data_IF_351267456007
#
_entry.id   IF_351267456007
#
_cell.length_a   1.000
_cell.length_b   1.000
_cell.length_c   1.000
_cell.angle_alpha   90.00
_cell.angle_beta   90.00
_cell.angle_gamma   90.00
#
_symmetry.space_group_name_H-M   'P 1'
#
loop_
_entity.id
_entity.type
_entity.pdbx_description
1 polymer ?
#
# COMPACT_ATOMS: atom_id res chain seq x y z
N UNK A 1 55.56 78.53 45.53
CA UNK A 1 55.02 77.28 44.96
C UNK A 1 54.17 76.30 46.21
N UNK A 2 53.35 76.26 45.60
CA UNK A 2 52.71 74.43 45.98
C UNK A 2 51.20 74.77 44.56
N UNK A 3 50.84 73.36 44.38
CA UNK A 3 51.22 72.62 42.79
C UNK A 3 49.72 72.90 42.37
N UNK A 4 50.32 72.85 40.76
CA UNK A 4 49.21 73.09 39.91
C UNK A 4 48.23 71.65 39.83
N UNK A 5 46.82 71.31 40.15
CA UNK A 5 46.01 71.09 39.97
C UNK A 5 45.65 70.84 38.38
N UNK A 6 45.81 69.17 37.42
CA UNK A 6 45.25 69.03 36.19
C UNK A 6 44.19 68.56 36.50
N UNK A 7 43.27 68.84 35.76
CA UNK A 7 41.84 68.41 35.70
C UNK A 7 41.57 66.43 35.50
N UNK A 8 40.83 65.94 36.43
CA UNK A 8 41.03 64.12 36.57
C UNK A 8 40.14 64.07 34.43
N UNK A 9 40.72 62.82 34.51
CA UNK A 9 40.95 62.10 33.06
C UNK A 9 39.54 61.89 33.09
N UNK A 10 38.14 62.27 31.97
CA UNK A 10 36.96 61.46 31.49
C UNK A 10 37.24 60.17 31.65
N UNK A 11 37.01 59.22 32.11
CA UNK A 11 37.10 58.19 31.81
C UNK A 11 35.58 57.52 30.53
N UNK A 12 36.40 57.08 29.81
CA UNK A 12 35.29 56.88 28.35
C UNK A 12 34.25 55.58 28.45
N UNK A 13 33.07 56.43 28.64
CA UNK A 13 31.79 55.36 29.09
C UNK A 13 32.01 54.02 27.92
N UNK A 14 31.30 52.85 28.71
CA UNK A 14 31.61 51.78 28.52
C UNK A 14 30.23 50.90 28.53
N UNK A 15 29.80 50.34 27.08
CA UNK A 15 28.73 50.04 26.81
C UNK A 15 28.73 48.37 26.77
N UNK A 16 28.48 47.64 27.62
CA UNK A 16 28.52 45.71 27.36
C UNK A 16 29.94 45.67 26.86
N UNK A 17 30.40 46.01 28.12
CA UNK A 17 31.76 45.80 28.46
C UNK A 17 32.90 46.25 27.49
N UNK A 18 32.38 46.47 26.32
CA UNK A 18 33.28 47.37 25.24
C UNK A 18 33.32 49.13 24.99
N UNK A 19 34.14 49.56 24.82
CA UNK A 19 35.00 51.19 24.74
C UNK A 19 33.08 51.43 24.20
N UNK A 20 32.12 52.64 24.14
CA UNK A 20 31.42 52.66 23.85
C UNK A 20 31.15 52.80 22.13
N UNK A 21 32.54 53.59 21.70
CA UNK A 21 32.32 53.54 19.83
C UNK A 21 33.16 52.43 19.65
N UNK A 22 33.58 51.36 19.74
CA UNK A 22 33.88 50.11 19.44
C UNK A 22 32.03 49.65 19.57
N UNK A 23 31.50 49.29 20.05
CA UNK A 23 30.26 48.56 20.20
C UNK A 23 29.23 49.31 19.02
N UNK A 24 29.36 50.74 18.92
CA UNK A 24 28.32 51.39 17.84
C UNK A 24 29.01 50.72 16.51
N UNK A 25 29.73 50.56 16.59
CA UNK A 25 30.84 50.71 15.19
C UNK A 25 30.63 48.77 14.92
N UNK A 26 30.67 47.95 15.59
CA UNK A 26 30.23 46.54 15.34
C UNK A 26 29.13 46.38 15.03
N UNK A 27 27.79 47.14 15.57
CA UNK A 27 26.58 46.93 15.38
C UNK A 27 25.96 47.93 14.02
N UNK A 28 26.72 48.91 14.01
CA UNK A 28 27.02 49.61 12.54
C UNK A 28 26.58 48.62 11.56
N UNK A 29 28.10 47.74 11.91
CA UNK A 29 28.78 46.50 10.38
C UNK A 29 27.60 45.60 10.26
N UNK A 30 27.27 45.19 11.77
CA UNK A 30 26.12 43.77 11.66
C UNK A 30 24.82 44.45 10.75
N UNK A 31 24.22 45.48 10.80
CA UNK A 31 23.42 45.90 10.29
C UNK A 31 23.41 46.08 8.69
N UNK A 32 24.50 46.84 8.43
CA UNK A 32 24.85 46.52 6.81
C UNK A 32 24.98 45.36 6.34
N UNK A 33 25.54 44.28 7.22
CA UNK A 33 25.71 43.47 6.56
C UNK A 33 24.21 42.34 5.93
N UNK A 34 23.44 42.33 7.04
CA UNK A 34 21.72 42.38 7.20
C UNK A 34 21.50 43.05 5.84
N UNK A 35 21.39 44.53 5.84
CA UNK A 35 20.85 45.06 4.86
C UNK A 35 21.12 44.53 3.25
N UNK A 36 22.63 44.23 3.56
CA UNK A 36 22.98 44.02 2.03
C UNK A 36 22.83 42.47 1.75
N UNK A 37 22.08 41.35 2.50
CA UNK A 37 21.53 40.19 2.53
C UNK A 37 20.72 40.00 2.13
N UNK A 38 19.50 41.20 2.67
CA UNK A 38 18.03 41.22 2.13
C UNK A 38 18.01 41.64 0.82
N UNK A 39 19.03 43.16 0.57
CA UNK A 39 18.61 43.59 -1.19
C UNK A 39 19.81 42.13 -2.07
N UNK A 40 20.48 41.58 -1.41
CA UNK A 40 21.17 40.48 -2.26
C UNK A 40 20.03 39.38 -2.44
N UNK A 41 18.90 39.25 -1.94
CA UNK A 41 18.07 38.31 -2.07
C UNK A 41 17.13 38.49 -2.57
N UNK A 42 16.33 40.08 -2.35
CA UNK A 42 15.25 40.70 -3.12
C UNK A 42 15.19 40.68 -4.52
N UNK A 43 16.81 41.53 -5.32
CA UNK A 43 16.82 41.41 -6.44
C UNK A 43 17.54 39.96 -7.52
N UNK A 44 17.90 38.98 -6.17
CA UNK A 44 18.25 37.88 -7.18
C UNK A 44 17.29 36.54 -7.53
N UNK A 45 15.98 37.07 -7.05
CA UNK A 45 14.84 36.27 -7.26
C UNK A 45 13.87 36.73 -8.77
N UNK A 46 14.31 38.20 -8.99
CA UNK A 46 13.12 39.08 -9.51
C UNK A 46 13.49 39.08 -10.72
N UNK A 47 13.99 38.90 -11.57
CA UNK A 47 14.26 39.23 -12.67
C UNK A 47 13.69 38.18 -13.71
N UNK A 48 12.35 38.34 -13.92
CA UNK A 48 11.40 37.28 -14.91
C UNK A 48 12.26 37.92 -16.91
N UNK A 49 12.67 37.58 -17.17
CA UNK A 49 13.18 37.32 -19.00
C UNK A 49 12.17 36.69 -19.77
N UNK A 50 11.61 37.80 -20.53
CA UNK A 50 10.93 37.43 -21.42
C UNK A 50 11.87 37.40 -22.71
N UNK A 51 12.09 36.11 -22.94
CA UNK A 51 12.18 35.76 -24.54
C UNK A 51 12.11 34.45 -25.04
N UNK A 52 11.28 34.41 -26.10
CA UNK A 52 10.87 33.17 -27.11
C UNK A 52 11.60 31.62 -27.01
N UNK A 53 10.85 30.84 -27.49
CA UNK A 53 10.80 29.36 -28.09
C UNK A 53 12.60 28.43 -28.05
N UNK A 54 12.17 27.89 -26.80
CA UNK A 54 13.34 26.87 -27.09
C UNK A 54 12.06 25.64 -26.15
N UNK A 55 11.92 25.01 -27.33
CA UNK A 55 10.83 23.53 -26.51
C UNK A 55 11.61 22.80 -25.27
N UNK A 56 11.37 23.45 -24.36
CA UNK A 56 11.86 22.17 -22.93
C UNK A 56 10.47 21.08 -23.30
N UNK A 57 10.88 19.72 -23.15
CA UNK A 57 10.09 18.96 -23.31
C UNK A 57 9.73 18.20 -22.15
N UNK A 58 8.58 18.55 -21.49
CA UNK A 58 7.97 17.72 -20.33
C UNK A 58 8.67 17.46 -19.00
N UNK A 59 8.48 18.16 -18.50
CA UNK A 59 7.79 17.54 -16.72
C UNK A 59 6.65 17.12 -16.96
N UNK A 60 6.65 15.48 -16.53
CA UNK A 60 5.68 14.57 -17.00
C UNK A 60 4.37 15.57 -16.60
N UNK A 61 3.42 15.47 -17.32
CA UNK A 61 2.10 16.03 -17.17
C UNK A 61 1.27 14.96 -16.49
N UNK A 62 0.77 15.06 -15.35
CA UNK A 62 0.14 14.01 -14.63
C UNK A 62 -0.80 13.53 -15.37
N UNK A 63 -0.75 12.63 -16.24
CA UNK A 63 -1.57 12.02 -16.98
C UNK A 63 -3.10 11.65 -16.30
N UNK A 64 -4.14 11.83 -17.04
CA UNK A 64 -5.51 11.40 -16.26
C UNK A 64 -6.14 10.01 -16.08
N UNK A 65 -4.99 9.63 -16.89
CA UNK A 65 -4.87 7.70 -16.69
C UNK A 65 -4.30 7.27 -15.43
N UNK A 66 -3.61 8.12 -14.32
CA UNK A 66 -3.07 7.51 -13.28
C UNK A 66 -4.16 8.31 -12.14
N UNK A 67 -5.13 9.05 -12.25
CA UNK A 67 -6.30 9.23 -11.33
C UNK A 67 -7.95 8.76 -11.45
N UNK A 68 -7.83 8.33 -10.42
CA UNK A 68 -8.95 7.61 -10.14
C UNK A 68 -10.23 8.06 -10.93
N UNK A 69 -11.00 7.15 -11.77
CA UNK A 69 -12.51 8.34 -12.32
C UNK A 69 -11.88 8.46 -13.39
N UNK A 70 -10.49 9.54 -13.93
CA UNK A 70 -9.73 9.99 -14.48
C UNK A 70 -9.45 11.38 -13.67
N UNK A 71 -9.00 12.68 -14.36
CA UNK A 71 -8.88 13.81 -13.54
C UNK A 71 -9.98 14.41 -12.64
N UNK A 72 -9.93 13.80 -11.17
CA UNK A 72 -11.08 14.60 -10.42
C UNK A 72 -10.56 15.69 -9.58
N UNK A 73 -11.42 16.69 -10.00
CA UNK A 73 -10.81 18.10 -9.27
C UNK A 73 -11.40 17.69 -8.15
N UNK A 74 -10.50 18.22 -6.95
CA UNK A 74 -11.04 18.00 -5.60
C UNK A 74 -12.16 18.29 -4.57
N UNK A 75 -12.73 19.32 -5.37
CA UNK A 75 -14.06 19.87 -4.93
C UNK A 75 -15.42 18.70 -5.56
N UNK A 76 -15.13 17.74 -6.03
CA UNK A 76 -15.52 16.04 -6.33
C UNK A 76 -15.07 15.11 -5.59
N UNK A 77 -14.26 15.52 -4.67
CA UNK A 77 -13.91 14.27 -3.37
C UNK A 77 -15.76 13.85 -2.64
N UNK A 78 -15.69 12.85 -2.56
CA UNK A 78 -16.99 12.03 -1.51
C UNK A 78 -16.98 12.78 -0.31
N UNK A 79 -18.30 13.38 -0.06
CA UNK A 79 -18.66 13.79 1.19
C UNK A 79 -19.95 13.35 2.40
N UNK A 80 -19.66 11.51 2.03
CA UNK A 80 -20.58 10.57 2.09
C UNK A 80 -19.63 9.44 1.87
N UNK A 81 -19.69 8.29 2.73
CA UNK A 81 -19.08 6.92 2.55
C UNK A 81 -17.91 6.54 2.40
N UNK A 82 -17.69 5.74 1.68
CA UNK A 82 -15.76 5.83 1.12
C UNK A 82 -15.24 6.93 0.48
N UNK A 83 -14.09 6.81 0.78
CA UNK A 83 -13.42 7.86 -0.12
C UNK A 83 -13.33 7.47 -1.87
N UNK A 84 -13.26 8.29 -2.47
CA UNK A 84 -12.85 8.47 -3.95
C UNK A 84 -11.79 7.99 -4.37
N UNK A 85 -11.43 6.40 -4.27
CA UNK A 85 -10.36 5.70 -4.72
C UNK A 85 -9.71 5.10 -3.38
N UNK A 86 -10.97 4.89 -2.20
CA UNK A 86 -10.62 4.53 -1.66
C UNK A 86 -9.68 3.24 -1.42
N UNK A 87 -8.57 3.04 -0.72
CA UNK A 87 -7.87 1.85 -1.03
C UNK A 87 -9.14 1.07 -0.22
N UNK A 88 -8.58 -0.45 -0.67
CA UNK A 88 -9.38 -1.58 -0.16
C UNK A 88 -8.52 -2.81 0.07
N UNK A 89 -8.95 -3.09 1.48
CA UNK A 89 -7.85 -4.42 2.17
C UNK A 89 -8.49 -5.44 2.79
N UNK A 90 -8.40 -6.81 2.73
CA UNK A 90 -9.11 -7.76 3.32
C UNK A 90 -7.92 -8.59 4.10
N UNK A 91 -8.62 -8.72 5.61
CA UNK A 91 -7.98 -9.79 6.17
C UNK A 91 -9.29 -10.85 7.13
N UNK A 92 -9.29 -12.00 6.72
CA UNK A 92 -9.79 -13.05 6.78
C UNK A 92 -8.95 -13.61 8.14
N UNK A 93 -10.03 -14.03 9.14
CA UNK A 93 -9.71 -15.39 10.20
C UNK A 93 -10.13 -16.01 10.18
N UNK A 94 -10.04 -17.49 10.22
CA UNK A 94 -11.38 -18.63 10.90
C UNK A 94 -10.62 -19.12 12.00
N UNK A 95 -12.00 -18.86 13.25
CA UNK A 95 -11.76 -19.36 14.35
C UNK A 95 -12.52 -20.96 14.12
N UNK A 96 -11.84 -22.44 14.92
CA UNK A 96 -12.53 -23.38 14.73
C UNK A 96 -13.84 -23.95 15.21
N UNK A 97 -14.24 -25.07 14.66
CA UNK A 97 -15.51 -26.22 14.84
C UNK A 97 -16.79 -25.14 14.64
N UNK A 98 -16.86 -24.61 13.64
CA UNK A 98 -18.40 -24.17 12.96
C UNK A 98 -18.60 -22.78 12.76
N UNK A 99 -18.49 -21.78 12.57
CA UNK A 99 -18.75 -20.63 12.24
C UNK A 99 -17.50 -19.87 11.44
N UNK A 100 -18.52 -19.19 10.63
CA UNK A 100 -17.41 -18.97 9.36
C UNK A 100 -16.31 -17.69 10.29
N UNK A 101 -15.11 -17.65 9.36
CA UNK A 101 -14.25 -16.80 9.88
C UNK A 101 -14.77 -15.46 9.90
N UNK A 102 -14.07 -14.65 10.57
CA UNK A 102 -14.17 -13.25 10.13
C UNK A 102 -13.75 -12.46 9.08
N UNK A 103 -14.87 -12.23 8.26
CA UNK A 103 -13.97 -11.39 7.17
C UNK A 103 -13.86 -9.89 7.73
N UNK A 104 -12.74 -9.33 7.76
CA UNK A 104 -12.33 -7.42 7.90
C UNK A 104 -12.46 -7.34 6.54
N UNK A 105 -12.84 -6.34 6.78
CA UNK A 105 -12.56 -4.94 5.38
C UNK A 105 -12.42 -3.49 6.01
N UNK A 106 -11.08 -3.15 5.50
CA UNK A 106 -10.34 -1.68 5.79
C UNK A 106 -10.78 -1.17 4.37
N UNK A 107 -11.30 0.24 4.75
CA UNK A 107 -11.10 1.11 3.80
C UNK A 107 -11.18 2.82 4.31
N UNK A 108 -10.78 3.57 3.44
CA UNK A 108 -10.61 5.28 3.61
C UNK A 108 -12.24 5.51 3.58
N UNK A 109 -12.75 6.14 4.81
CA UNK A 109 -13.85 7.21 4.91
C UNK A 109 -13.61 8.48 4.47
N UNK A 110 -14.58 9.31 4.15
CA UNK A 110 -14.18 10.18 3.30
C UNK A 110 -13.65 11.50 4.13
N UNK A 111 -13.77 10.98 5.53
CA UNK A 111 -13.11 12.40 5.95
C UNK A 111 -11.64 11.70 6.03
N UNK A 112 -11.26 10.91 5.48
CA UNK A 112 -10.09 10.68 5.29
C UNK A 112 -8.92 9.28 6.75
N UNK A 113 -10.01 8.89 6.55
CA UNK A 113 -9.67 8.43 8.12
C UNK A 113 -9.52 6.82 7.97
N UNK A 114 -9.13 6.14 8.29
CA UNK A 114 -9.01 4.57 7.96
C UNK A 114 -9.71 3.55 8.97
N UNK A 115 -10.59 3.20 8.24
CA UNK A 115 -11.46 2.73 9.79
C UNK A 115 -11.65 0.57 8.92
N UNK A 116 -12.62 0.35 9.06
CA UNK A 116 -12.92 -1.18 9.22
C UNK A 116 -14.27 -1.83 9.57
N UNK A 117 -14.82 -2.50 8.64
CA UNK A 117 -16.04 -3.76 8.51
C UNK A 117 -15.77 -4.62 8.75
N UNK A 118 -16.52 -5.74 9.84
CA UNK A 118 -16.80 -7.03 9.54
C UNK A 118 -18.06 -7.52 9.02
N UNK A 119 -17.74 -8.87 7.97
CA UNK A 119 -18.72 -9.79 7.60
C UNK A 119 -19.03 -10.59 9.05
N UNK A 120 -20.05 -10.71 9.40
CA UNK A 120 -20.97 -11.16 10.43
C UNK A 120 -21.50 -12.73 9.78
N UNK A 121 -21.70 -13.35 10.84
CA UNK A 121 -21.88 -15.05 9.92
C UNK A 121 -23.35 -14.52 9.61
N UNK A 122 -24.18 -14.33 9.86
CA UNK A 122 -25.71 -14.27 9.00
C UNK A 122 -25.69 -12.93 7.96
N UNK A 123 -24.25 -12.95 7.35
CA UNK A 123 -23.88 -12.11 6.20
C UNK A 123 -24.05 -11.03 6.30
N UNK A 124 -24.30 -10.15 7.14
CA UNK A 124 -24.89 -8.49 7.27
C UNK A 124 -23.06 -7.69 7.58
N UNK A 125 -22.93 -7.02 6.85
CA UNK A 125 -21.30 -6.02 7.53
C UNK A 125 -22.05 -5.08 8.91
N UNK A 126 -21.09 -5.23 9.57
CA UNK A 126 -21.10 -4.60 11.30
C UNK A 126 -19.83 -3.70 11.31
N UNK A 127 -19.94 -2.79 11.63
CA UNK A 127 -18.78 -1.55 12.10
C UNK A 127 -18.66 -0.54 10.91
N UNK A 128 -17.66 0.61 11.07
CA UNK A 128 -17.50 1.25 9.87
C UNK A 128 -17.59 2.58 10.44
N UNK A 129 -17.83 3.20 11.50
CA UNK A 129 -18.29 4.38 12.18
C UNK A 129 -16.55 5.03 12.84
N UNK A 130 -16.79 5.90 13.48
CA UNK A 130 -15.84 6.69 13.65
C UNK A 130 -15.10 5.47 15.40
N UNK A 131 -15.93 5.09 16.38
CA UNK A 131 -15.32 3.87 16.45
C UNK A 131 -14.27 2.50 16.13
N UNK A 132 -14.25 2.57 14.89
CA UNK A 132 -13.75 1.26 13.95
C UNK A 132 -12.49 2.35 13.47
N UNK A 133 -11.77 3.26 14.21
CA UNK A 133 -10.76 3.91 13.30
C UNK A 133 -9.45 3.29 13.66
N UNK A 134 -8.48 3.00 12.53
CA UNK A 134 -7.00 2.27 12.83
C UNK A 134 -6.12 3.39 12.28
N UNK A 135 -6.42 4.42 11.98
CA UNK A 135 -5.57 5.88 11.53
C UNK A 135 -6.21 7.00 10.77
N UNK A 136 -5.61 8.23 11.02
CA UNK A 136 -6.35 9.22 10.60
C UNK A 136 -5.33 10.24 10.15
N UNK A 137 -3.88 10.01 9.85
CA UNK A 137 -3.12 10.65 9.47
C UNK A 137 -2.81 9.60 7.84
N UNK A 138 -3.63 9.17 7.09
CA UNK A 138 -3.16 8.33 6.30
C UNK A 138 -3.36 9.34 4.69
N UNK A 139 -2.88 9.67 3.57
CA UNK A 139 -3.07 10.12 2.71
C UNK A 139 -4.29 9.81 1.95
N UNK A 140 -4.88 11.21 1.07
CA UNK A 140 -6.30 10.62 0.60
C UNK A 140 -5.91 9.95 -0.90
N UNK A 141 -6.90 8.97 -0.92
CA UNK A 141 -6.57 7.71 -1.55
C UNK A 141 -5.44 6.96 -1.42
N UNK A 142 -4.98 6.62 0.04
CA UNK A 142 -3.76 5.57 -0.22
C UNK A 142 -4.17 4.20 -0.23
N UNK A 143 -3.54 3.53 -1.10
CA UNK A 143 -3.47 2.32 -1.17
C UNK A 143 -3.51 1.74 0.23
N UNK A 144 -4.19 0.55 0.46
CA UNK A 144 -4.05 -0.34 1.66
C UNK A 144 -4.06 -1.76 1.22
N UNK A 145 -3.34 -1.96 2.24
CA UNK A 145 -2.65 -3.58 1.87
C UNK A 145 -2.71 -4.11 3.35
N UNK A 146 -3.51 -5.06 4.06
CA UNK A 146 -3.80 -6.03 4.85
C UNK A 146 -2.71 -7.26 4.64
N UNK A 147 -1.99 -8.18 6.16
CA UNK A 147 -1.97 -9.59 6.14
C UNK A 147 -2.43 -10.02 7.48
N UNK A 148 -2.95 -10.87 7.79
CA UNK A 148 -3.88 -11.22 9.18
C UNK A 148 -3.02 -12.87 9.36
N UNK A 149 -2.88 -13.14 10.65
CA UNK A 149 -1.96 -14.78 10.70
C UNK A 149 -2.30 -15.05 12.05
N UNK A 150 -2.82 -16.37 12.12
CA UNK A 150 -2.81 -16.79 13.57
C UNK A 150 -1.56 -17.71 14.21
N UNK A 151 -0.56 -17.55 15.25
CA UNK A 151 0.42 -18.25 15.34
C UNK A 151 0.20 -18.97 16.98
N UNK A 152 0.49 -19.84 17.53
CA UNK A 152 0.72 -20.08 18.52
C UNK A 152 -0.90 -19.71 19.68
N UNK A 153 -1.89 -19.89 18.97
CA UNK A 153 -3.29 -19.08 19.37
C UNK A 153 -3.29 -18.00 19.32
N UNK A 154 -2.64 -17.08 18.86
CA UNK A 154 -2.18 -15.51 19.09
C UNK A 154 -2.61 -14.95 17.25
N UNK A 155 -3.88 -14.44 16.95
CA UNK A 155 -4.35 -14.05 15.68
C UNK A 155 -3.31 -12.23 15.34
N UNK A 156 -2.84 -12.00 14.66
CA UNK A 156 -2.64 -10.83 14.61
C UNK A 156 -2.73 -10.01 12.87
N UNK A 157 -3.41 -9.03 13.06
CA UNK A 157 -3.39 -8.15 11.82
C UNK A 157 -2.36 -6.71 11.49
N UNK A 158 -2.08 -7.44 10.54
CA UNK A 158 -0.77 -6.20 9.91
C UNK A 158 -2.12 -5.28 8.99
N UNK A 159 -1.90 -3.94 8.92
CA UNK A 159 -2.47 -2.85 8.35
C UNK A 159 -1.24 -1.92 7.39
N UNK A 160 -0.97 -2.03 6.25
CA UNK A 160 -0.32 -1.14 5.75
C UNK A 160 -1.00 0.03 4.84
N UNK A 161 -0.46 1.41 4.73
CA UNK A 161 -0.59 2.44 4.22
C UNK A 161 0.46 3.89 4.44
N UNK A 162 -0.01 4.27 3.26
CA UNK A 162 0.74 5.92 3.08
C UNK A 162 -0.08 6.79 4.04
N UNK A 163 1.12 7.62 4.82
CA UNK A 163 0.49 8.95 5.06
C UNK A 163 0.66 9.94 4.31
N UNK A 164 0.20 11.04 5.28
CA UNK A 164 0.21 12.40 4.48
C UNK A 164 1.60 12.79 4.02
N UNK A 165 2.95 12.43 4.70
CA UNK A 165 4.09 12.77 4.01
C UNK A 165 4.88 11.87 3.19
N UNK A 166 4.33 11.10 2.70
CA UNK A 166 4.17 9.77 2.31
C UNK A 166 5.42 8.81 2.53
N UNK A 167 4.83 8.63 3.34
CA UNK A 167 5.61 7.52 4.01
C UNK A 167 5.14 6.81 4.32
N UNK A 168 5.57 5.23 4.17
CA UNK A 168 5.12 4.21 4.48
C UNK A 168 5.03 3.41 5.88
N UNK A 169 3.70 3.34 6.78
CA UNK A 169 2.64 2.96 7.72
C UNK A 169 2.73 1.61 7.75
N UNK A 170 2.93 1.11 9.15
CA UNK A 170 2.10 -0.47 9.20
C UNK A 170 1.20 0.07 10.91
N UNK A 171 -0.13 -0.61 11.12
CA UNK A 171 -0.68 -0.97 12.01
C UNK A 171 -0.92 -2.24 12.68
N UNK A 172 -0.42 -2.31 13.54
CA UNK A 172 -0.93 -3.83 14.11
C UNK A 172 -1.61 -4.03 15.50
N UNK A 173 -2.85 -4.76 15.69
CA UNK A 173 -3.41 -5.36 16.36
C UNK A 173 -3.33 -6.95 16.25
N UNK A 174 -3.75 -7.53 17.78
CA UNK A 174 -3.64 -8.58 18.04
C UNK A 174 -5.72 -9.22 18.94
N UNK A 175 -5.51 -10.85 18.81
CA UNK A 175 -6.65 -10.63 19.66
C UNK A 175 -6.65 -10.52 21.38
N UNK A 176 -5.47 -10.95 21.53
CA UNK A 176 -4.66 -10.51 22.78
C UNK A 176 -5.02 -9.30 23.49
N UNK A 177 -4.84 -7.98 22.39
CA UNK A 177 -4.99 -7.06 22.92
C UNK A 177 -6.25 -6.02 22.72
N UNK A 178 -6.37 -6.07 21.23
CA UNK A 178 -7.73 -5.73 20.43
C UNK A 178 -7.51 -4.12 20.62
N UNK A 179 -6.03 -4.31 20.32
CA UNK A 179 -5.92 -2.90 20.13
C UNK A 179 -4.52 -2.25 19.21
N UNK A 180 -4.95 -0.83 18.20
CA UNK A 180 -4.18 -0.94 17.31
C UNK A 180 -2.97 0.00 17.94
N UNK A 181 -1.61 -0.61 17.68
CA UNK A 181 -0.16 -0.12 17.68
C UNK A 181 0.17 0.20 16.84
N UNK A 182 1.28 1.18 16.45
CA UNK A 182 2.55 1.17 15.48
C UNK A 182 3.32 -0.40 15.43
N UNK A 183 3.43 -0.14 14.23
CA UNK A 183 4.53 -1.74 13.44
C UNK A 183 5.86 -0.84 13.27
N UNK A 184 6.91 -1.72 13.87
CA UNK A 184 8.39 -1.75 13.12
C UNK A 184 8.61 -0.53 12.08
N UNK A 185 7.71 -0.78 11.01
CA UNK A 185 7.90 -0.36 10.03
C UNK A 185 7.85 1.03 9.69
N UNK A 186 6.96 1.63 10.76
CA UNK A 186 6.64 3.17 10.79
C UNK A 186 7.80 3.85 11.67
N UNK A 187 8.58 3.16 12.12
CA UNK A 187 9.82 3.82 12.63
C UNK A 187 10.88 4.00 11.74
N UNK A 188 10.72 3.37 10.54
CA UNK A 188 11.51 3.22 9.67
C UNK A 188 11.80 4.34 8.76
N UNK A 189 10.75 5.04 8.33
CA UNK A 189 10.41 6.14 7.68
C UNK A 189 10.58 5.57 6.23
N UNK A 190 10.40 4.84 5.51
CA UNK A 190 10.46 4.94 4.08
C UNK A 190 10.06 6.14 3.30
N UNK A 191 10.55 6.69 2.30
CA UNK A 191 9.45 7.08 1.34
C UNK A 191 9.16 6.42 0.09
N UNK A 192 7.72 6.80 0.45
CA UNK A 192 7.01 6.29 -1.22
C UNK A 192 6.85 7.34 -1.99
N UNK A 193 6.54 6.96 -3.04
CA UNK A 193 6.29 7.69 -4.39
C UNK A 193 5.17 8.85 -4.17
N UNK A 194 5.51 10.13 -4.64
CA UNK A 194 4.43 11.50 -4.02
C UNK A 194 3.51 11.32 -5.56
N UNK A 195 2.42 10.62 -5.78
CA UNK A 195 1.46 10.63 -6.60
C UNK A 195 -0.10 10.45 -5.78
N UNK A 196 -1.25 10.25 -6.87
CA UNK A 196 -2.23 9.91 -6.36
C UNK A 196 -2.73 8.16 -5.97
N UNK A 197 -2.07 7.63 -7.00
CA UNK A 197 -1.95 6.15 -7.44
C UNK A 197 -0.58 5.55 -7.17
N UNK A 198 -0.70 5.01 -6.45
CA UNK A 198 0.70 4.33 -5.98
C UNK A 198 0.87 2.75 -5.34
N UNK A 199 1.30 1.94 -6.47
CA UNK A 199 1.80 0.50 -5.88
C UNK A 199 2.13 0.46 -4.66
N UNK A 200 1.31 -0.61 -3.86
CA UNK A 200 1.52 -1.14 -2.71
C UNK A 200 1.02 -2.43 -2.27
N UNK A 201 1.48 -3.65 -1.74
CA UNK A 201 0.93 -4.71 -1.44
C UNK A 201 1.71 -5.31 -0.66
N UNK A 202 1.67 -5.91 0.35
CA UNK A 202 1.82 -6.86 1.84
C UNK A 202 1.26 -8.39 1.17
N UNK A 203 2.04 -9.65 2.24
CA UNK A 203 2.02 -10.48 1.49
C UNK A 203 2.43 -11.60 2.89
N UNK A 204 1.89 -12.68 2.73
CA UNK A 204 2.66 -13.64 3.88
C UNK A 204 3.07 -14.04 3.27
N UNK A 205 4.56 -14.61 4.04
CA UNK A 205 5.15 -16.32 3.38
C UNK A 205 4.75 -16.46 4.53
N UNK A 206 5.14 -18.32 3.72
CA UNK A 206 5.03 -19.10 4.72
C UNK A 206 3.76 -20.29 4.22
N UNK A 207 3.86 -21.32 5.37
CA UNK A 207 2.78 -22.33 5.30
C UNK A 207 1.72 -21.97 5.90
N UNK A 208 0.38 -21.83 4.91
CA UNK A 208 -0.77 -21.08 5.66
C UNK A 208 -0.85 -20.06 6.37
N UNK A 209 -1.93 -19.40 6.60
CA UNK A 209 -2.36 -18.14 7.53
C UNK A 209 -2.40 -18.43 9.13
N UNK A 210 -1.99 -19.61 9.32
CA UNK A 210 -1.57 -20.25 10.51
C UNK A 210 -1.56 -21.27 10.83
N UNK A 211 -2.08 -21.50 12.25
CA UNK A 211 -1.81 -22.80 13.49
C UNK A 211 -2.52 -24.06 12.36
N UNK A 212 -2.30 -25.09 12.77
CA UNK A 212 -2.89 -26.28 12.15
C UNK A 212 -4.31 -26.31 11.94
N UNK A 213 -5.25 -26.05 12.99
CA UNK A 213 -6.51 -25.53 13.22
C UNK A 213 -6.98 -24.11 11.99
N UNK A 214 -6.20 -23.31 11.39
CA UNK A 214 -6.51 -22.62 10.56
C UNK A 214 -7.02 -23.03 9.73
N UNK A 215 -8.75 -23.30 9.28
CA UNK A 215 -9.50 -23.18 8.09
C UNK A 215 -9.46 -22.27 7.21
N UNK A 216 -9.15 -22.61 6.02
CA UNK A 216 -9.45 -21.98 4.70
C UNK A 216 -10.54 -22.31 3.62
N UNK A 217 -10.98 -21.30 2.99
CA UNK A 217 -11.43 -21.85 1.31
C UNK A 217 -10.53 -23.10 1.08
N UNK A 218 -10.36 -23.92 -0.02
CA UNK A 218 -9.96 -24.72 -0.67
C UNK A 218 -8.59 -24.29 -1.49
N UNK A 219 -7.45 -24.46 -1.59
CA UNK A 219 -6.35 -23.84 -2.07
C UNK A 219 -5.94 -24.43 -3.55
N UNK A 220 -5.62 -23.71 -4.29
CA UNK A 220 -5.01 -23.82 -6.20
C UNK A 220 -3.92 -25.15 -5.42
N UNK A 221 -4.48 -26.47 -6.55
CA UNK A 221 -3.72 -27.58 -6.12
C UNK A 221 -3.80 -28.16 -5.04
N UNK A 222 -4.47 -27.94 -3.87
CA UNK A 222 -4.56 -28.98 -2.72
C UNK A 222 -5.38 -29.35 -2.67
N UNK A 223 -6.22 -30.04 -4.12
CA UNK A 223 -7.96 -30.72 -3.89
C UNK A 223 -8.83 -29.76 -2.49
N UNK A 224 -10.06 -31.26 -2.65
CA UNK A 224 -10.80 -30.22 -1.53
C UNK A 224 -10.45 -30.10 -0.06
N UNK A 225 -9.56 -30.01 -0.13
CA UNK A 225 -8.53 -30.14 1.85
C UNK A 225 -9.27 -28.52 2.74
N UNK A 226 -9.48 -28.40 3.07
CA UNK A 226 -10.26 -26.97 4.18
C UNK A 226 -8.95 -26.97 5.27
N UNK A 227 -7.93 -28.26 5.34
CA UNK A 227 -7.30 -28.29 6.78
C UNK A 227 -6.20 -27.91 6.29
N UNK A 228 -5.07 -26.97 7.55
CA UNK A 228 -3.64 -26.67 7.10
C UNK A 228 -3.08 -28.32 7.15
N UNK A 229 -2.65 -29.06 6.30
CA UNK A 229 -2.12 -30.38 6.40
C UNK A 229 -0.29 -30.20 6.30
N UNK A 230 0.09 -28.59 6.47
CA UNK A 230 1.77 -28.56 6.79
C UNK A 230 2.18 -28.16 7.97
N UNK A 231 2.96 -29.07 8.48
CA UNK A 231 3.70 -28.80 10.28
C UNK A 231 3.62 -27.17 9.98
N UNK A 232 4.00 -26.70 11.29
CA UNK A 232 4.15 -25.22 11.41
C UNK A 232 5.54 -25.15 10.82
N UNK A 233 5.77 -24.38 9.88
CA UNK A 233 6.99 -23.93 9.56
C UNK A 233 7.32 -22.81 10.38
N UNK A 234 8.62 -22.77 10.81
CA UNK A 234 9.08 -21.78 11.57
C UNK A 234 9.74 -20.01 11.06
N UNK A 235 9.80 -20.92 9.58
CA UNK A 235 10.06 -19.50 9.13
C UNK A 235 9.02 -19.34 7.95
N UNK A 236 8.39 -18.07 8.69
CA UNK A 236 7.22 -17.35 8.48
C UNK A 236 7.23 -15.67 8.24
N UNK A 237 7.13 -15.28 7.55
CA UNK A 237 7.19 -14.10 7.33
C UNK A 237 6.00 -13.01 6.61
N UNK A 238 6.47 -11.77 6.03
CA UNK A 238 5.75 -11.41 5.35
C UNK A 238 6.71 -10.62 4.47
N UNK A 239 6.27 -10.14 2.90
CA UNK A 239 6.79 -9.55 1.73
C UNK A 239 6.21 -7.98 1.85
N UNK A 240 7.09 -7.34 1.69
CA UNK A 240 5.99 -5.66 1.33
C UNK A 240 6.91 -5.11 0.18
N UNK A 241 5.96 -4.84 -0.92
CA UNK A 241 6.25 -4.15 -2.41
C UNK A 241 5.70 -2.25 -2.24
N UNK A 242 6.45 -1.47 -2.00
CA UNK A 242 6.18 -0.52 -2.30
C UNK A 242 6.41 0.40 -3.78
N UNK A 243 5.96 0.88 -4.32
CA UNK A 243 6.74 2.23 -5.96
C UNK A 243 7.21 3.04 -4.88
N UNK A 244 8.84 3.07 -5.23
CA UNK A 244 9.81 4.20 -4.43
C UNK A 244 9.28 5.53 -5.67
N UNK A 245 9.15 5.27 -6.59
CA UNK A 245 9.21 6.34 -8.04
C UNK A 245 8.35 5.56 -8.88
N UNK A 246 8.13 6.42 -10.11
CA UNK A 246 6.59 5.79 -11.02
C UNK A 246 7.39 4.76 -11.77
N UNK A 247 8.78 4.28 -11.75
CA UNK A 247 9.26 2.95 -12.33
C UNK A 247 10.07 1.80 -12.16
N UNK A 248 9.83 2.14 -10.34
CA UNK A 248 10.42 1.16 -9.62
C UNK A 248 10.25 0.78 -8.36
N UNK A 249 9.31 -0.64 -7.77
CA UNK A 249 9.07 -1.01 -6.60
C UNK A 249 10.40 -1.11 -5.81
N UNK A 250 10.13 -1.11 -4.40
CA UNK A 250 11.31 -1.38 -3.51
C UNK A 250 10.25 -2.66 -3.06
N UNK A 251 11.29 -3.96 -2.34
CA UNK A 251 10.77 -4.95 -1.75
C UNK A 251 11.57 -5.02 -0.59
N UNK A 252 10.83 -5.16 0.67
CA UNK A 252 10.95 -5.32 1.81
C UNK A 252 10.37 -6.68 2.23
N UNK A 253 11.10 -7.47 3.24
CA UNK A 253 10.96 -8.66 3.98
C UNK A 253 11.07 -8.88 4.83
N UNK A 254 9.99 -9.13 6.65
CA UNK A 254 10.21 -9.57 7.88
C UNK A 254 9.81 -10.81 8.32
N UNK A 255 10.30 -11.06 8.94
CA UNK A 255 10.02 -12.40 9.64
C UNK A 255 9.14 -12.61 11.00
N UNK A 256 8.83 -13.27 11.35
CA UNK A 256 7.98 -13.13 12.80
C UNK A 256 9.06 -13.29 13.80
N UNK A 257 8.96 -12.28 14.05
CA UNK A 257 9.22 -11.72 15.88
C UNK A 257 10.45 -10.96 15.51
N UNK A 258 11.03 -10.33 14.03
CA UNK A 258 11.85 -9.66 13.76
C UNK A 258 11.21 -8.52 14.22
N UNK A 259 12.75 -7.02 14.49
CA UNK A 259 12.19 -6.11 15.09
C UNK A 259 12.10 -4.53 14.11
N UNK A 260 12.62 -5.20 12.86
CA UNK A 260 13.10 -4.50 11.58
C UNK A 260 12.51 -4.54 10.58
N UNK A 261 11.96 -4.42 9.54
CA UNK A 261 12.06 -4.73 8.04
C UNK A 261 13.13 -4.94 7.43
N UNK A 262 13.66 -5.68 6.15
CA UNK A 262 14.53 -5.75 5.67
C UNK A 262 14.53 -5.36 4.40
N UNK A 263 15.03 -4.72 3.46
CA UNK A 263 15.41 -4.60 2.27
C UNK A 263 16.10 -6.03 1.74
N UNK A 264 15.20 -5.96 0.70
CA UNK A 264 15.47 -7.17 -0.02
C UNK A 264 16.08 -6.80 -1.65
N UNK A 265 14.85 -5.96 -2.28
CA UNK A 265 15.84 -5.58 -3.92
C UNK A 265 14.68 -4.62 -3.88
N UNK A 266 15.08 -3.77 -5.16
CA UNK A 266 14.51 -3.29 -6.08
C UNK A 266 13.65 -3.65 -7.24
N UNK A 267 12.99 -3.49 -7.82
CA UNK A 267 12.48 -4.20 -9.33
C UNK A 267 11.71 -3.16 -10.19
N UNK A 268 12.57 -3.08 -11.14
CA UNK A 268 13.11 -1.78 -11.99
C UNK A 268 12.12 -2.18 -13.22
N UNK A 269 11.79 -0.85 -14.20
CA UNK A 269 10.82 -1.20 -14.98
C UNK A 269 9.76 -1.47 -14.53
N UNK A 270 8.49 -1.65 -13.50
CA UNK A 270 7.89 -1.71 -13.80
C UNK A 270 6.56 -0.36 -12.88
N UNK A 271 5.42 -0.89 -13.25
CA UNK A 271 4.85 0.82 -13.66
C UNK A 271 4.11 0.71 -11.55
N UNK A 272 5.36 1.99 -11.50
CA UNK A 272 4.88 1.89 -9.86
C UNK A 272 3.57 2.63 -9.61
N UNK A 273 2.79 2.81 -10.14
CA UNK A 273 1.46 3.32 -10.42
C UNK A 273 0.23 2.31 -10.48
N UNK A 274 0.45 0.95 -10.45
CA UNK A 274 -0.28 0.16 -10.79
C UNK A 274 -0.40 -0.88 -9.26
N UNK A 275 -1.19 -1.71 -9.16
CA UNK A 275 -0.84 -2.42 -7.94
C UNK A 275 -0.62 -3.41 -7.99
N UNK A 276 0.10 -4.23 -6.80
CA UNK A 276 0.99 -5.47 -7.21
C UNK A 276 -0.24 -6.98 -6.81
N UNK A 277 -0.15 -8.02 -7.29
CA UNK A 277 -0.74 -9.14 -7.03
C UNK A 277 0.39 -10.67 -6.42
N UNK A 278 0.46 -11.06 -5.56
CA UNK A 278 1.25 -12.24 -5.30
C UNK A 278 0.63 -13.24 -4.61
N UNK A 279 1.19 -14.32 -4.39
CA UNK A 279 0.93 -15.80 -3.87
C UNK A 279 2.09 -16.77 -3.77
N UNK A 280 1.57 -17.40 -2.42
CA UNK A 280 2.75 -18.03 -1.79
C UNK A 280 2.06 -18.92 -0.90
N UNK A 281 0.86 -19.74 -0.82
CA UNK A 281 0.30 -20.38 -0.53
C UNK A 281 -0.25 -21.81 -0.85
N UNK A 282 0.72 -22.43 -1.86
CA UNK A 282 0.92 -23.12 -2.61
C UNK A 282 1.51 -24.71 -1.79
N UNK A 283 1.44 -25.70 -2.06
CA UNK A 283 2.01 -27.30 -1.11
C UNK A 283 3.26 -26.56 -2.16
N UNK A 284 4.44 -26.26 -1.57
CA UNK A 284 5.65 -26.71 -2.27
C UNK A 284 6.09 -24.81 -1.93
N UNK A 285 7.56 -24.60 -2.23
CA UNK A 285 8.65 -23.39 -2.15
C UNK A 285 8.43 -22.15 -2.79
N UNK A 286 7.57 -22.40 -4.25
CA UNK A 286 7.23 -21.42 -5.33
C UNK A 286 6.63 -20.26 -4.84
N UNK A 287 7.22 -18.99 -4.52
CA UNK A 287 6.22 -17.40 -4.67
C UNK A 287 6.41 -17.13 -6.03
N UNK A 288 4.66 -16.13 -6.03
CA UNK A 288 4.89 -15.69 -7.25
C UNK A 288 4.74 -14.21 -7.05
N UNK A 289 5.05 -13.50 -7.80
CA UNK A 289 4.12 -11.95 -7.64
C UNK A 289 3.98 -11.53 -9.24
N UNK A 290 3.29 -10.66 -9.27
CA UNK A 290 2.29 -10.33 -10.55
C UNK A 290 2.75 -8.46 -10.52
N UNK A 291 2.94 -8.08 -11.57
CA UNK A 291 3.56 -6.56 -11.55
C UNK A 291 3.15 -6.25 -12.82
N UNK A 292 2.78 -4.86 -12.99
CA UNK A 292 2.46 -4.53 -14.07
C UNK A 292 3.69 -3.49 -14.85
N UNK A 293 4.50 -3.79 -16.19
CA UNK A 293 5.45 -3.43 -16.54
C UNK A 293 5.12 -1.96 -16.78
N UNK A 294 6.07 -0.69 -17.72
CA UNK A 294 5.57 0.25 -18.10
C UNK A 294 4.78 0.44 -19.24
N UNK A 295 4.47 -1.09 -20.17
CA UNK A 295 3.99 -1.05 -21.18
C UNK A 295 1.86 -1.26 -20.90
N UNK A 296 2.08 -1.36 -19.35
CA UNK A 296 0.37 -1.55 -19.14
C UNK A 296 0.41 -3.35 -19.11
N UNK A 297 1.00 -4.29 -18.88
CA UNK A 297 1.58 -5.54 -18.91
C UNK A 297 1.53 -6.02 -18.04
N UNK A 298 0.69 -6.69 -17.40
CA UNK A 298 1.03 -7.93 -15.78
C UNK A 298 1.91 -9.07 -16.61
N UNK A 299 3.06 -9.03 -15.81
CA UNK A 299 3.91 -9.51 -16.03
C UNK A 299 3.77 -11.01 -14.75
N UNK A 300 3.90 -12.26 -14.96
CA UNK A 300 3.88 -13.01 -13.86
C UNK A 300 5.44 -13.63 -13.42
N UNK A 301 5.96 -13.03 -12.45
CA UNK A 301 7.32 -13.75 -11.76
C UNK A 301 7.10 -14.63 -10.81
N UNK A 302 8.25 -15.99 -11.09
CA UNK A 302 8.01 -16.60 -9.61
C UNK A 302 9.38 -16.77 -9.02
N UNK A 303 9.57 -17.28 -7.88
CA UNK A 303 10.92 -17.47 -7.04
C UNK A 303 10.70 -18.68 -6.39
N UNK A 304 11.48 -20.03 -6.89
CA UNK A 304 11.35 -21.31 -6.07
C UNK A 304 12.69 -20.95 -4.72
N UNK A 305 11.99 -21.26 -3.25
CA UNK A 305 12.49 -20.95 -2.25
C UNK A 305 13.17 -22.97 -1.88
N UNK A 306 13.12 -23.81 -2.80
CA UNK A 306 13.45 -24.97 -2.25
C UNK A 306 15.23 -24.81 -1.98
N UNK A 307 16.19 -24.76 -1.19
CA UNK A 307 17.19 -25.05 -1.33
C UNK A 307 17.82 -26.56 -1.19
N UNK A 308 16.56 -27.61 -1.20
CA UNK A 308 17.33 -28.79 -1.25
C UNK A 308 17.44 -29.29 -2.38
N UNK A 309 17.07 -28.72 -3.72
CA UNK A 309 17.09 -28.82 -5.04
C UNK A 309 18.24 -27.87 -5.39
N UNK A 310 18.82 -28.51 -6.45
CA UNK A 310 19.66 -28.21 -7.22
C UNK A 310 19.11 -26.97 -8.85
N UNK A 311 20.05 -25.95 -8.36
CA UNK A 311 19.68 -24.82 -9.31
C UNK A 311 19.94 -25.56 -11.17
N UNK A 312 18.83 -24.87 -12.03
CA UNK A 312 19.48 -25.33 -13.12
C UNK A 312 18.99 -24.16 -14.10
N UNK A 313 19.64 -23.70 -15.56
CA UNK A 313 19.26 -22.70 -16.39
C UNK A 313 17.84 -22.75 -16.39
N UNK A 314 16.84 -23.41 -16.85
CA UNK A 314 15.53 -23.82 -17.33
C UNK A 314 14.61 -23.33 -15.17
N UNK A 315 15.21 -23.83 -14.35
CA UNK A 315 14.44 -23.18 -13.21
C UNK A 315 16.01 -23.16 -12.40
N UNK A 316 15.75 -21.98 -12.20
CA UNK A 316 16.49 -21.43 -10.90
C UNK A 316 15.87 -20.68 -9.09
N UNK A 317 16.77 -21.66 -8.62
CA UNK A 317 16.53 -21.53 -7.32
C UNK A 317 16.93 -20.25 -6.54
N UNK A 318 16.18 -19.84 -5.96
CA UNK A 318 16.33 -18.59 -4.94
C UNK A 318 16.19 -17.38 -5.90
N UNK A 319 15.74 -17.45 -7.42
CA UNK A 319 16.14 -16.27 -8.24
C UNK A 319 14.59 -15.97 -8.55
N UNK A 320 14.21 -14.61 -8.41
CA UNK A 320 12.99 -13.75 -9.18
C UNK A 320 12.98 -14.36 -10.77
N UNK A 321 12.29 -15.25 -11.27
CA UNK A 321 12.32 -15.54 -12.60
C UNK A 321 10.67 -15.13 -13.43
N UNK A 322 10.55 -14.64 -14.73
CA UNK A 322 9.68 -14.37 -15.24
C UNK A 322 9.10 -15.62 -16.14
N UNK A 323 7.97 -15.63 -15.66
CA UNK A 323 7.11 -17.07 -16.11
C UNK A 323 6.77 -17.14 -17.71
N UNK A 324 6.84 -16.00 -18.77
CA UNK A 324 6.70 -15.54 -19.99
C UNK A 324 4.64 -15.24 -19.91
N UNK A 325 4.45 -15.34 -18.64
CA UNK A 325 2.67 -15.40 -18.59
C UNK A 325 2.41 -13.56 -18.90
N UNK A 326 1.93 -13.65 -19.52
CA UNK A 326 1.46 -11.80 -19.82
C UNK A 326 0.11 -11.68 -20.03
N UNK A 327 -0.77 -10.27 -19.11
CA UNK A 327 -1.68 -10.20 -19.42
C UNK A 327 -2.00 -8.65 -19.87
N UNK A 328 -1.73 -8.81 -21.18
CA UNK A 328 -1.97 -7.07 -21.90
C UNK A 328 -2.89 -6.19 -21.67
N UNK A 329 -2.96 -4.76 -22.03
CA UNK A 329 -3.52 -3.56 -22.10
C UNK A 329 -4.57 -3.22 -20.73
N UNK A 330 -3.85 -3.97 -19.66
CA UNK A 330 -4.73 -3.56 -18.53
C UNK A 330 -4.70 -1.64 -18.04
N UNK A 331 -5.56 -1.79 -17.06
CA UNK A 331 -5.20 -0.10 -16.69
C UNK A 331 -4.00 0.27 -16.34
N UNK A 332 -3.61 1.79 -16.88
CA UNK A 332 -2.35 2.11 -16.10
C UNK A 332 -2.21 1.75 -14.56
N UNK A 333 -3.06 2.14 -13.81
CA UNK A 333 -3.72 2.10 -12.04
C UNK A 333 -4.16 1.33 -12.26
N UNK A 334 -4.34 0.12 -12.33
CA UNK A 334 -5.05 -0.94 -12.15
C UNK A 334 -4.64 -1.80 -10.93
N UNK A 335 -5.57 -1.95 -9.46
CA UNK A 335 -5.05 -2.78 -8.40
C UNK A 335 -5.27 -4.32 -9.11
N UNK A 336 -4.57 -4.61 -8.47
CA UNK A 336 -3.98 -6.52 -8.46
C UNK A 336 -4.71 -7.62 -7.50
N UNK A 337 -5.40 -8.14 -7.95
CA UNK A 337 -5.79 -9.22 -6.26
C UNK A 337 -5.55 -10.43 -6.76
N UNK A 338 -5.22 -11.54 -6.18
CA UNK A 338 -5.37 -12.75 -6.18
C UNK A 338 -5.90 -13.76 -4.69
N UNK A 339 -6.77 -14.81 -5.11
CA UNK A 339 -7.04 -15.80 -4.19
C UNK A 339 -7.17 -17.11 -4.61
N UNK A 340 -8.32 -17.23 -5.55
CA UNK A 340 -8.85 -18.43 -6.26
C UNK A 340 -8.14 -18.11 -7.42
N UNK A 341 -8.33 -16.97 -8.28
CA UNK A 341 -8.21 -16.30 -9.36
C UNK A 341 -7.47 -15.13 -9.18
N UNK A 342 -6.85 -14.68 -10.03
CA UNK A 342 -5.74 -13.63 -10.52
C UNK A 342 -7.10 -12.21 -10.85
N UNK A 343 -6.82 -11.20 -10.21
CA UNK A 343 -8.03 -10.14 -10.79
C UNK A 343 -7.14 -8.65 -11.25
N UNK A 344 -7.41 -8.35 -12.74
CA UNK A 344 -7.12 -7.10 -12.55
C UNK A 344 -7.91 -6.34 -13.54
N UNK A 345 -8.16 -5.04 -13.64
CA UNK A 345 -9.05 -3.89 -14.55
C UNK A 345 -8.08 -4.04 -15.59
N UNK A 346 -9.04 -4.01 -16.68
CA UNK A 346 -9.15 -3.73 -17.84
C UNK A 346 -9.25 -1.84 -18.19
N UNK A 347 -8.69 -1.36 -19.35
CA UNK A 347 -8.83 -0.09 -19.46
C UNK A 347 -10.55 0.36 -19.95
N UNK A 348 -11.08 -0.84 -20.29
CA UNK A 348 -12.73 -0.88 -20.74
C UNK A 348 -13.49 -0.67 -19.38
N UNK A 349 -12.56 -0.66 -18.16
CA UNK A 349 -13.40 -0.99 -16.51
C UNK A 349 -13.88 -1.62 -16.02
N UNK A 350 -13.75 -2.97 -17.40
CA UNK A 350 -13.92 -4.14 -16.48
C UNK A 350 -12.78 -4.95 -15.62
N UNK A 351 -13.47 -5.04 -14.07
CA UNK A 351 -12.46 -5.89 -13.08
C UNK A 351 -12.72 -7.33 -14.37
N UNK A 352 -11.33 -8.27 -14.51
CA UNK A 352 -11.43 -9.39 -15.15
C UNK A 352 -10.62 -10.53 -14.10
N UNK A 353 -11.40 -11.44 -13.80
CA UNK A 353 -10.82 -12.80 -13.16
C UNK A 353 -9.70 -13.51 -14.10
N UNK A 354 -8.52 -14.21 -14.19
CA UNK A 354 -8.10 -14.88 -14.94
C UNK A 354 -8.01 -15.97 -13.66
N UNK A 355 -7.96 -16.96 -14.28
CA UNK A 355 -8.02 -18.90 -14.13
C UNK A 355 -6.17 -19.28 -14.45
N UNK A 356 -5.43 -18.63 -13.43
CA UNK A 356 -3.99 -19.06 -13.37
C UNK A 356 -3.84 -20.76 -12.70
N UNK A 357 -2.92 -21.36 -13.96
CA UNK A 357 -2.32 -22.43 -13.55
C UNK A 357 -0.93 -22.23 -12.93
N UNK A 358 -0.42 -22.23 -11.98
CA UNK A 358 0.93 -21.81 -11.44
C UNK A 358 1.86 -23.29 -11.13
N UNK A 359 3.01 -23.10 -12.01
CA UNK A 359 3.83 -23.91 -12.07
C UNK A 359 5.00 -23.47 -12.39
N UNK A 360 5.58 -22.27 -12.02
CA UNK A 360 6.74 -22.04 -12.60
C UNK A 360 7.15 -21.19 -13.82
N UNK A 361 8.27 -22.00 -14.46
CA UNK A 361 8.36 -21.29 -16.15
C UNK A 361 7.24 -22.41 -16.73
N UNK A 362 6.38 -23.27 -16.36
CA UNK A 362 5.14 -23.09 -17.00
C UNK A 362 3.99 -23.26 -17.03
N UNK A 363 4.21 -21.92 -15.84
CA UNK A 363 2.26 -21.55 -15.16
C UNK A 363 1.97 -20.87 -16.68
N UNK A 364 0.66 -21.20 -17.06
CA UNK A 364 -0.49 -20.36 -17.58
C UNK A 364 -1.85 -19.90 -17.30
N UNK A 365 -2.62 -19.40 -17.97
CA UNK A 365 -3.99 -18.67 -18.16
C UNK A 365 -4.70 -19.74 -18.82
N UNK A 366 -5.98 -19.97 -18.04
CA UNK A 366 -6.39 -21.37 -18.10
C UNK A 366 -7.85 -20.76 -18.35
N UNK A 367 -8.38 -19.91 -19.21
CA UNK A 367 -9.29 -18.45 -19.24
C UNK A 367 -9.35 -17.95 -18.28
N UNK A 368 -10.69 -16.65 -18.58
CA UNK A 368 -10.61 -15.31 -17.87
C UNK A 368 -12.20 -15.24 -17.67
N UNK A 369 -12.53 -14.59 -16.90
CA UNK A 369 -13.98 -14.06 -16.77
C UNK A 369 -14.39 -12.50 -16.23
N UNK A 370 -15.24 -11.72 -16.96
CA UNK A 370 -15.27 -10.75 -16.03
C UNK A 370 -16.19 -10.88 -14.86
N UNK A 371 -16.02 -9.54 -13.99
CA UNK A 371 -16.90 -9.65 -12.31
C UNK A 371 -17.80 -8.61 -12.94
N UNK A 372 -18.91 -9.01 -12.09
CA UNK A 372 -20.17 -8.65 -12.21
C UNK A 372 -20.46 -7.18 -13.24
N UNK A 373 -19.96 -5.95 -13.12
CA UNK A 373 -20.01 -5.07 -13.71
C UNK A 373 -18.92 -3.95 -13.51
N UNK A 374 -18.44 -2.97 -14.55
CA UNK A 374 -17.23 -2.07 -14.92
C UNK A 374 -17.19 -1.77 -13.53
N UNK A 375 -16.14 -0.79 -12.51
CA UNK A 375 -15.60 -0.44 -11.44
C UNK A 375 -15.62 0.89 -12.18
N UNK A 376 -15.14 1.85 -11.16
CA UNK A 376 -14.50 3.06 -11.77
C UNK A 376 -13.03 2.81 -11.85
N UNK A 377 -12.75 3.91 -13.00
CA UNK A 377 -11.26 3.22 -13.55
C UNK A 377 -10.13 3.61 -12.49
N UNK A 378 -8.93 2.24 -12.51
CA UNK A 378 -7.95 2.74 -11.37
C UNK A 378 -8.54 2.25 -10.14
N UNK A 379 -9.84 1.93 -10.09
CA UNK A 379 -10.93 1.66 -8.99
C UNK A 379 -9.36 0.92 -7.60
N UNK A 380 -8.96 1.02 -6.88
CA UNK A 380 -8.89 0.03 -5.51
C UNK A 380 -9.76 -1.26 -5.53
N UNK A 381 -9.31 -2.57 -5.48
CA UNK A 381 -9.62 -3.80 -5.85
C UNK A 381 -8.93 -4.98 -4.59
N UNK A 382 -10.10 -5.35 -3.75
CA UNK A 382 -9.40 -6.44 -2.49
C UNK A 382 -10.37 -7.73 -2.78
N UNK A 383 -9.88 -9.09 -3.06
CA UNK A 383 -10.20 -10.19 -3.39
C UNK A 383 -9.75 -11.24 -2.44
N UNK A 384 -11.05 -12.19 -2.18
CA UNK A 384 -10.78 -13.13 -1.01
C UNK A 384 -11.80 -14.32 -1.88
N UNK A 385 -11.49 -15.49 -1.31
CA UNK A 385 -12.76 -17.03 -1.34
C UNK A 385 -12.92 -16.95 0.20
N UNK A 386 -14.65 -16.95 0.31
CA UNK A 386 -15.49 -17.32 1.50
C UNK A 386 -16.17 -18.49 1.52
N UNK A 387 -16.25 -19.25 2.36
CA UNK A 387 -16.74 -21.06 2.19
C UNK A 387 -18.71 -20.21 2.55
N UNK A 388 -19.49 -21.00 1.60
CA UNK A 388 -20.64 -20.46 1.31
C UNK A 388 -21.99 -21.64 2.71
N UNK A 389 -22.82 -21.03 2.55
CA UNK A 389 -23.78 -21.29 3.71
C UNK A 389 -24.60 -22.75 3.10
N UNK A 390 -24.21 -22.89 1.69
CA UNK A 390 -24.67 -24.01 1.46
C UNK A 390 -23.73 -25.17 1.14
N UNK A 391 -22.44 -24.82 1.38
CA UNK A 391 -21.64 -26.16 1.90
C UNK A 391 -20.17 -26.21 0.92
N UNK A 392 -20.47 -24.76 -0.37
CA UNK A 392 -19.61 -24.34 -1.34
C UNK A 392 -18.53 -23.24 -0.57
N UNK A 393 -18.15 -22.67 -2.23
CA UNK A 393 -17.15 -21.44 -2.05
C UNK A 393 -17.36 -20.79 -2.55
N UNK A 394 -17.23 -19.35 -2.53
CA UNK A 394 -17.53 -18.34 -3.19
C UNK A 394 -16.46 -17.51 -3.11
N UNK A 395 -16.09 -16.71 -4.24
CA UNK A 395 -15.37 -15.94 -5.17
C UNK A 395 -16.09 -14.43 -4.45
N UNK A 396 -15.49 -13.50 -3.81
CA UNK A 396 -15.57 -12.34 -3.52
C UNK A 396 -14.68 -11.33 -3.81
N UNK A 397 -15.11 -10.34 -4.70
CA UNK A 397 -14.27 -9.00 -4.90
C UNK A 397 -15.43 -7.79 -4.53
N UNK A 398 -14.31 -6.93 -4.20
CA UNK A 398 -14.45 -5.45 -3.67
C UNK A 398 -13.68 -4.27 -4.18
N UNK A 399 -14.76 -3.85 -4.51
CA UNK A 399 -14.19 -2.81 -5.84
C UNK A 399 -15.22 -1.49 -5.50
N UNK A 400 -15.35 0.08 -6.26
CA UNK A 400 -16.07 1.03 -6.17
C UNK A 400 -16.66 0.72 -7.68
N UNK A 401 -17.58 1.18 -7.83
CA UNK A 401 -18.62 1.28 -8.92
C UNK A 401 -18.99 3.02 -9.26
N UNK A 402 -18.83 3.70 -8.22
CA UNK A 402 -18.90 5.24 -7.85
C UNK A 402 -17.81 5.56 -6.54
N UNK A 403 -17.78 7.31 -6.70
CA UNK A 403 -16.52 7.53 -5.69
C UNK A 403 -16.95 7.42 -4.41
N UNK A 404 -18.00 7.02 -3.91
CA UNK A 404 -18.77 7.01 -2.53
C UNK A 404 -19.05 5.32 -2.30
N UNK A 405 -19.03 4.54 -3.08
CA UNK A 405 -19.28 3.31 -2.76
C UNK A 405 -18.25 2.08 -2.62
N UNK A 406 -18.70 1.02 -1.31
CA UNK A 406 -17.67 0.33 -1.66
C UNK A 406 -18.99 -1.54 -2.33
N UNK A 407 -18.14 -1.91 -3.30
CA UNK A 407 -19.60 -2.41 -4.21
C UNK A 407 -18.35 -4.07 -3.36
N UNK A 408 -19.75 -5.60 -2.74
CA UNK A 408 -19.40 -6.21 -2.88
C UNK A 408 -19.71 -7.35 -3.59
N UNK A 409 -18.62 -7.83 -4.43
CA UNK A 409 -19.80 -8.82 -5.26
C UNK A 409 -19.01 -10.32 -5.23
N UNK A 410 -20.21 -10.87 -5.19
CA UNK A 410 -19.66 -12.68 -5.12
C UNK A 410 -20.62 -13.26 -6.03
N UNK A 411 -19.69 -14.49 -6.19
CA UNK A 411 -19.99 -15.45 -7.72
C UNK A 411 -19.36 -16.95 -7.01
N UNK A 412 -20.58 -18.00 -6.75
CA UNK A 412 -20.27 -19.21 -6.83
C UNK A 412 -18.36 -19.70 -7.35
N UNK A 413 -17.79 -20.36 -6.63
CA UNK A 413 -16.40 -20.51 -6.87
C UNK A 413 -15.97 -21.57 -8.18
N UNK A 414 -16.81 -22.13 -8.14
CA UNK A 414 -16.95 -23.18 -9.69
C UNK A 414 -17.69 -22.42 -10.80
N UNK A 415 -19.06 -22.08 -10.74
CA UNK A 415 -20.13 -21.54 -11.61
C UNK A 415 -21.21 -20.62 -10.91
N UNK A 416 -21.64 -19.89 -12.07
CA UNK A 416 -22.97 -19.21 -11.66
C UNK A 416 -23.15 -17.97 -12.46
N UNK A 417 -23.81 -17.01 -11.46
CA UNK A 417 -24.12 -15.60 -11.42
C UNK A 417 -23.54 -14.78 -10.32
N UNK A 418 -22.66 -13.60 -11.49
CA UNK A 418 -22.18 -12.82 -9.94
C UNK A 418 -23.71 -12.49 -9.32
N UNK A 419 -23.73 -11.85 -8.09
CA UNK A 419 -23.84 -10.90 -7.19
C UNK A 419 -23.79 -10.03 -6.85
N UNK A 420 -24.41 -8.91 -6.61
CA UNK A 420 -23.67 -7.61 -6.19
C UNK A 420 -24.68 -6.91 -5.05
N UNK A 421 -23.84 -6.26 -3.87
CA UNK A 421 -24.33 -5.69 -3.05
C UNK A 421 -23.35 -4.14 -2.53
N UNK A 422 -24.03 -3.04 -2.45
CA UNK A 422 -23.63 -1.91 -1.92
C UNK A 422 -23.37 -1.95 -0.56
N UNK A 423 -21.98 -1.94 0.12
CA UNK A 423 -21.94 -1.98 1.61
C UNK A 423 -22.37 -0.55 2.33
N UNK A 424 -22.82 -0.25 3.61
CA UNK A 424 -23.38 0.62 3.93
C UNK A 424 -22.07 1.02 4.84
N UNK A 425 -21.35 2.33 4.40
CA UNK A 425 -20.47 3.34 5.32
C UNK A 425 -21.21 4.38 5.67
N UNK A 426 -21.07 3.95 7.03
CA UNK A 426 -21.69 5.11 7.94
C UNK A 426 -21.34 6.44 8.10
N UNK A 427 -21.80 7.64 8.44
CA UNK A 427 -21.05 8.43 8.03
C UNK A 427 -20.49 9.20 9.33
N UNK A 428 -21.05 8.86 10.63
CA UNK A 428 -20.63 8.88 11.88
C UNK A 428 -19.86 7.82 12.48
#
# INVERSE_FOLDING_TARGET
MPPTILPPDKKPARACGLRRAIFWSLLAATFAVVIGLAIGLGVGLGVKHNNKDKKASLTAAKSSDYYIGGAIDPAYYSRDGAFNGSGLALASQSFGSGEYGELVLYFQHYSGSIRWQRLTPDNGWLGGTASEVVATDAKNSTPLSAVAYSLNGVSKWHLFYIDNSNRLREKINSNSTNIWIEGPLTGENHTVMDADQVGMQACWYGNDYGDADYKHSPLPNQGNSTANTTGSGTDVGMHLWYASDASTFQQLGWRNGDSNWTYQQGWQNKNGHAGLGCYSWGPGTTTYVMMVNSQNTVEVWWKDTNTNTSTSTGHPINQWTNSSVAINNVHPSTSLGYTNAFYAQGKDGWITGYNIDWASENTTINGSFPVNKPGILGTHLSVTTLPDQSGGDSLCVFYQTNGSDVTFATRDLVQGAWTAATLEVPNS
#
